data_IF_009874099609
#
_entry.id   IF_009874099609
#
_cell.length_a   1.000
_cell.length_b   1.000
_cell.length_c   1.000
_cell.angle_alpha   90.00
_cell.angle_beta   90.00
_cell.angle_gamma   90.00
#
_symmetry.space_group_name_H-M   'P 1'
#
loop_
_entity.id
_entity.type
_entity.pdbx_description
1 polymer ?
#
# COMPACT_ATOMS: atom_id res chain seq x y z
N UNK A 1 21.76 -50.81 -0.62
CA UNK A 1 21.90 -49.50 -0.77
C UNK A 1 20.82 -48.26 -0.75
N UNK A 2 21.49 -47.62 0.54
CA UNK A 2 20.28 -47.36 1.08
C UNK A 2 21.09 -45.18 0.63
N UNK A 3 19.99 -44.66 0.09
CA UNK A 3 19.61 -43.34 -0.35
C UNK A 3 19.98 -42.50 0.10
N UNK A 4 21.21 -41.39 -0.38
CA UNK A 4 21.68 -40.37 0.85
C UNK A 4 20.32 -38.83 0.48
N UNK A 5 19.96 -38.50 1.59
CA UNK A 5 18.94 -37.38 1.45
C UNK A 5 19.56 -36.37 0.71
N UNK A 6 19.04 -35.60 -0.02
CA UNK A 6 19.79 -34.55 -0.96
C UNK A 6 19.41 -33.31 -0.10
N UNK A 7 20.40 -32.71 0.46
CA UNK A 7 20.88 -31.46 1.09
C UNK A 7 19.88 -30.60 0.27
N UNK A 8 18.85 -29.93 0.89
CA UNK A 8 17.82 -28.29 0.45
C UNK A 8 18.85 -27.56 0.58
N UNK A 9 19.65 -26.78 -0.45
CA UNK A 9 19.85 -25.52 -0.17
C UNK A 9 19.27 -24.58 0.02
N UNK A 10 19.94 -24.17 1.19
CA UNK A 10 19.59 -23.01 2.49
C UNK A 10 19.25 -21.67 1.89
N UNK A 11 18.26 -21.50 1.61
CA UNK A 11 17.83 -19.76 1.38
C UNK A 11 18.89 -18.79 1.51
N UNK A 12 19.89 -18.51 0.83
CA UNK A 12 20.87 -17.59 0.44
C UNK A 12 19.65 -16.72 1.27
N UNK A 13 19.87 -15.75 2.56
CA UNK A 13 19.44 -14.09 2.39
C UNK A 13 20.05 -13.54 1.81
N UNK A 14 19.61 -13.16 0.56
CA UNK A 14 19.81 -11.74 0.07
C UNK A 14 18.83 -10.68 0.88
N UNK A 15 20.42 -10.40 1.69
CA UNK A 15 19.95 -8.79 2.66
C UNK A 15 18.93 -8.39 1.76
N UNK A 16 17.64 -7.78 1.85
CA UNK A 16 16.72 -6.80 1.05
C UNK A 16 17.63 -5.95 0.41
N UNK A 17 17.47 -5.25 -0.79
CA UNK A 17 18.20 -4.70 -1.20
C UNK A 17 17.86 -3.21 -0.56
N UNK A 18 16.65 -3.24 0.28
CA UNK A 18 15.97 -1.99 0.93
C UNK A 18 17.29 -2.20 2.62
N UNK A 19 17.72 -3.26 3.12
CA UNK A 19 18.56 -3.59 3.68
C UNK A 19 20.29 -2.75 3.35
N UNK A 20 20.02 -3.48 2.04
CA UNK A 20 21.74 -2.72 1.31
C UNK A 20 21.83 -1.49 1.28
N UNK A 21 21.35 -0.95 0.81
CA UNK A 21 20.88 0.99 0.06
C UNK A 21 21.07 1.46 1.44
N UNK A 22 20.38 0.72 2.54
CA UNK A 22 20.08 1.99 3.85
C UNK A 22 21.92 1.50 4.51
N UNK A 23 22.25 -0.16 3.77
CA UNK A 23 23.45 0.19 4.45
C UNK A 23 24.85 0.81 3.86
N UNK A 24 24.24 0.75 2.93
CA UNK A 24 25.65 1.70 1.92
C UNK A 24 25.56 3.24 1.77
N UNK A 25 24.28 3.82 1.98
CA UNK A 25 24.00 4.95 2.71
C UNK A 25 24.89 5.72 3.57
N UNK A 26 23.84 4.30 4.77
CA UNK A 26 25.00 4.89 6.37
C UNK A 26 26.32 4.73 5.82
N UNK A 27 26.62 3.85 5.37
CA UNK A 27 28.26 3.59 5.22
C UNK A 27 28.78 5.01 4.18
N UNK A 28 28.25 5.56 3.19
CA UNK A 28 28.65 6.40 2.61
C UNK A 28 28.58 7.87 3.51
N UNK A 29 27.69 7.95 4.40
CA UNK A 29 27.21 9.08 5.45
C UNK A 29 28.30 9.09 6.33
N UNK A 30 28.73 7.93 7.28
CA UNK A 30 29.89 7.72 7.79
C UNK A 30 31.07 7.71 7.61
N UNK A 31 31.14 7.64 6.21
CA UNK A 31 32.68 8.09 5.68
C UNK A 31 33.00 9.29 5.43
N UNK A 32 31.91 9.92 4.63
CA UNK A 32 31.93 11.12 4.52
C UNK A 32 32.01 12.27 5.52
N UNK A 33 31.56 12.04 6.99
CA UNK A 33 32.01 12.55 7.84
C UNK A 33 33.07 12.43 8.82
N UNK A 34 33.51 11.53 8.34
CA UNK A 34 34.73 10.75 9.06
C UNK A 34 35.82 11.62 8.22
N UNK A 35 35.77 11.36 6.95
CA UNK A 35 37.22 12.49 6.31
C UNK A 35 36.73 13.76 6.58
N UNK A 36 35.57 14.23 6.69
CA UNK A 36 35.54 16.11 6.76
C UNK A 36 35.77 16.34 8.21
N UNK A 37 35.50 15.48 9.30
CA UNK A 37 36.20 15.07 10.70
C UNK A 37 37.59 15.48 10.84
N UNK A 38 38.13 14.30 9.80
CA UNK A 38 39.62 14.34 9.72
C UNK A 38 40.27 15.48 9.02
N UNK A 39 39.93 16.19 7.88
CA UNK A 39 40.79 17.30 7.22
C UNK A 39 40.06 18.33 8.26
N UNK A 40 39.16 18.48 8.81
CA UNK A 40 39.06 19.50 9.97
C UNK A 40 40.02 19.52 10.99
N UNK A 41 39.94 18.33 11.72
CA UNK A 41 40.85 18.06 12.79
C UNK A 41 42.82 18.30 12.52
N UNK A 42 43.19 18.21 11.17
CA UNK A 42 43.99 18.89 10.98
C UNK A 42 44.14 20.25 9.95
N UNK A 43 43.79 20.86 9.44
CA UNK A 43 43.21 22.17 9.13
C UNK A 43 43.26 23.07 10.58
N UNK A 44 42.41 22.64 11.34
CA UNK A 44 42.13 23.62 12.40
C UNK A 44 43.50 23.48 13.24
N UNK A 45 44.37 22.37 13.33
CA UNK A 45 45.66 21.82 14.16
C UNK A 45 46.40 22.60 13.72
N UNK A 46 46.55 23.01 12.18
CA UNK A 46 48.04 23.69 11.53
C UNK A 46 47.41 25.08 11.72
N UNK A 47 47.01 25.74 11.44
CA UNK A 47 46.15 27.32 11.32
C UNK A 47 46.33 27.95 13.05
N UNK A 48 45.99 27.09 14.17
CA UNK A 48 45.94 27.20 15.37
C UNK A 48 47.25 27.53 15.66
N UNK A 49 48.34 26.55 14.92
CA UNK A 49 49.56 26.28 15.42
C UNK A 49 50.44 27.59 14.75
N UNK A 50 50.13 27.70 13.54
CA UNK A 50 50.86 29.11 13.16
C UNK A 50 50.50 30.14 13.63
N UNK A 51 49.36 31.07 13.94
CA UNK A 51 49.13 32.04 14.97
C UNK A 51 49.34 31.78 15.89
N UNK A 52 49.94 30.98 16.68
CA UNK A 52 50.49 30.54 18.13
C UNK A 52 51.88 31.02 17.86
N UNK A 53 52.76 30.96 16.92
CA UNK A 53 53.96 30.92 16.30
C UNK A 53 54.27 32.44 16.00
N UNK A 54 53.51 32.50 15.34
CA UNK A 54 53.53 34.34 14.55
C UNK A 54 53.64 35.00 16.51
N UNK A 55 52.78 34.63 17.33
CA UNK A 55 52.59 35.81 18.54
C UNK A 55 53.75 35.31 19.22
N UNK A 56 54.05 33.97 19.72
CA UNK A 56 55.69 33.95 20.44
C UNK A 56 56.64 33.72 20.01
N UNK A 57 56.67 33.69 18.72
CA UNK A 57 57.87 33.83 17.90
C UNK A 57 59.16 35.04 18.37
N UNK A 58 58.36 36.22 18.50
CA UNK A 58 59.45 37.44 19.20
C UNK A 58 59.56 37.25 20.41
N UNK A 59 58.57 37.21 21.51
CA UNK A 59 58.84 36.57 22.55
C UNK A 59 59.83 35.55 23.21
N UNK A 60 59.74 34.70 22.57
CA UNK A 60 60.49 33.21 22.32
C UNK A 60 62.10 33.30 22.11
N UNK A 61 61.97 33.81 20.88
CA UNK A 61 63.58 34.55 20.55
C UNK A 61 64.69 35.38 21.29
N UNK A 62 63.25 36.71 21.95
CA UNK A 62 64.02 37.85 22.88
C UNK A 62 64.86 36.97 24.27
N UNK A 63 63.58 36.12 24.38
CA UNK A 63 63.89 35.27 26.02
C UNK A 63 65.54 33.88 26.06
N UNK A 64 65.21 33.68 24.37
CA UNK A 64 66.43 32.95 24.05
C UNK A 64 67.92 33.55 23.99
N UNK A 65 67.81 35.04 23.65
CA UNK A 65 68.47 36.11 23.34
C UNK A 65 68.78 36.03 21.99
N UNK A 66 68.05 35.59 21.14
CA UNK A 66 68.25 35.11 19.80
C UNK A 66 67.68 36.68 18.99
N UNK A 67 66.96 37.42 19.52
CA UNK A 67 66.71 38.60 19.15
C UNK A 67 66.42 39.58 19.94
N UNK A 68 66.53 41.07 19.64
CA UNK A 68 66.27 42.23 20.52
C UNK A 68 64.47 42.02 21.24
N UNK A 69 64.21 42.50 22.20
CA UNK A 69 63.06 42.12 23.36
C UNK A 69 61.96 42.88 22.35
N UNK A 70 60.73 42.83 22.09
CA UNK A 70 59.52 43.33 21.41
C UNK A 70 59.14 44.75 22.37
N UNK A 71 58.66 45.34 21.78
CA UNK A 71 58.15 47.12 22.39
C UNK A 71 56.74 46.32 23.11
N UNK A 72 56.17 45.42 22.83
CA UNK A 72 54.85 44.76 23.53
C UNK A 72 55.28 43.40 24.16
N UNK A 73 55.03 43.87 25.43
CA UNK A 73 55.53 42.46 26.36
C UNK A 73 53.99 41.65 26.34
N UNK A 74 53.74 40.81 25.69
CA UNK A 74 52.30 40.43 25.67
C UNK A 74 51.96 38.77 26.34
N UNK A 75 52.96 38.60 26.33
CA UNK A 75 52.85 37.22 27.51
C UNK A 75 53.97 37.41 28.53
N UNK A 76 53.60 36.72 29.84
CA UNK A 76 55.05 36.37 30.53
C UNK A 76 55.42 34.76 30.37
N UNK A 77 56.95 35.22 29.47
CA UNK A 77 57.76 34.05 29.34
C UNK A 77 58.46 33.62 30.88
N UNK A 78 58.02 32.45 31.40
CA UNK A 78 58.82 31.88 32.22
C UNK A 78 59.98 31.09 31.73
N UNK A 79 61.13 31.56 32.33
CA UNK A 79 62.63 31.09 32.00
C UNK A 79 63.09 30.11 32.88
N UNK A 80 63.30 28.33 32.34
CA UNK A 80 63.81 27.53 33.49
C UNK A 80 65.02 26.81 32.44
N UNK A 81 66.05 26.78 32.85
CA UNK A 81 67.30 25.88 32.94
C UNK A 81 67.07 24.23 32.79
N UNK A 82 66.13 23.77 33.73
CA UNK A 82 65.67 22.23 34.19
C UNK A 82 64.52 22.04 33.32
N UNK A 83 64.30 20.53 32.55
CA UNK A 83 63.07 20.52 32.16
C UNK A 83 61.82 20.43 33.30
N UNK A 84 60.88 20.66 32.75
CA UNK A 84 59.51 20.89 33.48
C UNK A 84 59.19 19.82 34.56
N UNK A 85 58.97 19.37 35.56
CA UNK A 85 58.87 18.52 36.38
C UNK A 85 57.39 18.06 35.94
N UNK A 86 56.40 18.76 36.10
CA UNK A 86 55.24 18.89 35.81
C UNK A 86 54.67 18.94 34.61
N UNK A 87 55.43 18.86 33.33
CA UNK A 87 54.83 19.17 32.25
C UNK A 87 55.20 17.35 31.40
N UNK A 88 53.76 17.57 30.66
CA UNK A 88 54.02 16.28 29.78
C UNK A 88 54.74 16.26 28.24
N UNK A 89 55.09 15.22 28.15
CA UNK A 89 55.90 15.60 26.57
C UNK A 89 54.67 15.61 25.44
N UNK A 90 54.69 16.02 24.51
CA UNK A 90 53.72 15.92 23.07
C UNK A 90 54.13 15.15 22.45
N UNK A 91 53.14 14.49 21.52
CA UNK A 91 53.56 13.24 20.61
C UNK A 91 54.11 13.86 19.62
N UNK A 92 55.18 13.72 18.81
CA UNK A 92 56.19 14.01 17.92
C UNK A 92 55.38 14.10 16.75
N UNK A 93 54.60 13.26 16.22
CA UNK A 93 53.86 12.90 15.17
C UNK A 93 52.20 14.05 15.09
N UNK A 94 51.82 14.89 16.41
CA UNK A 94 50.33 15.36 16.71
C UNK A 94 50.85 15.96 15.41
N UNK A 95 49.74 16.05 14.75
CA UNK A 95 49.70 17.76 13.47
C UNK A 95 49.72 19.09 13.76
N UNK A 96 49.11 19.32 15.38
CA UNK A 96 49.19 20.62 16.05
C UNK A 96 51.03 21.12 16.29
N UNK A 97 51.80 19.88 17.11
CA UNK A 97 53.12 20.06 17.15
C UNK A 97 53.71 20.22 15.93
N UNK A 98 53.67 19.39 14.71
CA UNK A 98 54.81 19.92 14.02
C UNK A 98 54.32 21.07 13.28
N UNK A 99 53.38 21.40 12.57
CA UNK A 99 52.80 22.72 12.61
C UNK A 99 53.80 23.55 13.18
N UNK A 100 53.43 23.95 14.78
CA UNK A 100 53.96 24.63 15.82
C UNK A 100 55.25 24.18 15.33
N UNK A 101 56.33 23.64 15.73
CA UNK A 101 57.81 23.85 15.41
C UNK A 101 58.28 24.12 14.12
N UNK A 102 57.48 23.95 13.20
CA UNK A 102 57.65 24.32 11.66
C UNK A 102 57.48 25.98 11.76
N UNK A 103 56.14 26.42 12.47
CA UNK A 103 56.36 27.79 12.52
C UNK A 103 57.21 28.27 13.13
N UNK A 104 57.38 28.16 14.43
CA UNK A 104 58.28 28.58 15.05
C UNK A 104 59.94 28.18 14.54
N UNK A 105 60.38 27.35 13.76
CA UNK A 105 61.50 27.73 13.13
C UNK A 105 62.15 28.71 11.66
N UNK A 106 60.25 28.42 11.20
CA UNK A 106 60.68 29.62 10.17
C UNK A 106 60.95 31.12 10.63
N UNK A 107 60.46 31.02 11.99
CA UNK A 107 60.45 32.90 12.82
C UNK A 107 62.05 32.64 13.12
N UNK A 108 62.99 31.86 13.02
CA UNK A 108 64.36 31.82 13.18
C UNK A 108 64.36 31.28 14.97
N UNK A 109 63.35 30.28 15.75
CA UNK A 109 63.26 29.82 17.18
C UNK A 109 63.17 28.16 16.50
N UNK A 110 64.90 28.09 17.43
CA UNK A 110 65.38 26.82 16.76
C UNK A 110 64.69 25.82 18.00
N UNK A 111 63.32 24.97 18.10
CA UNK A 111 62.89 24.38 18.87
C UNK A 111 63.25 23.01 18.52
N UNK A 112 63.53 22.02 19.91
CA UNK A 112 64.22 20.77 20.51
C UNK A 112 62.53 19.97 20.64
N UNK A 113 62.59 20.40 21.28
CA UNK A 113 61.24 19.37 22.44
C UNK A 113 60.42 20.57 23.00
N UNK A 114 59.02 20.04 23.12
CA UNK A 114 57.74 20.98 23.44
C UNK A 114 56.97 19.99 24.83
N UNK A 115 56.49 20.88 25.87
CA UNK A 115 55.59 19.85 26.66
C UNK A 115 54.37 20.58 27.07
N UNK A 116 53.39 20.16 27.77
CA UNK A 116 52.65 20.66 27.96
C UNK A 116 52.16 20.56 29.70
N UNK A 117 52.07 21.79 30.55
CA UNK A 117 51.48 21.50 31.43
C UNK A 117 50.13 22.49 31.83
N UNK A 118 49.41 21.31 32.29
CA UNK A 118 48.10 21.46 32.36
C UNK A 118 47.66 22.32 33.76
N UNK A 119 48.12 22.90 34.51
CA UNK A 119 48.06 23.86 35.99
C UNK A 119 46.44 24.47 35.65
N UNK A 120 46.15 24.44 36.72
CA UNK A 120 44.75 25.47 36.34
C UNK A 120 45.11 26.45 37.57
N UNK A 121 45.17 28.02 37.23
CA UNK A 121 44.28 27.84 36.29
C UNK A 121 44.72 28.60 34.58
N UNK A 122 46.32 28.62 34.68
CA UNK A 122 46.82 28.28 33.22
C UNK A 122 47.29 27.40 32.25
N UNK A 123 46.77 26.94 31.33
CA UNK A 123 47.91 25.96 30.43
C UNK A 123 48.73 26.65 29.88
N UNK A 124 50.09 26.00 30.29
CA UNK A 124 51.56 26.57 29.80
C UNK A 124 51.97 25.54 28.82
N UNK A 125 52.66 26.07 27.81
CA UNK A 125 53.46 25.52 26.30
C UNK A 125 54.70 25.99 27.12
N UNK A 126 55.54 24.82 27.16
CA UNK A 126 56.93 24.78 27.47
C UNK A 126 57.98 24.48 26.47
N UNK A 127 58.44 25.22 25.93
CA UNK A 127 59.31 25.20 24.33
C UNK A 127 60.68 24.96 24.70
N UNK A 128 61.50 24.10 24.35
CA UNK A 128 63.04 23.50 24.75
C UNK A 128 63.49 24.47 23.12
N UNK A 129 63.97 25.57 23.17
CA UNK A 129 64.80 26.14 22.49
C UNK A 129 66.43 26.23 22.84
N UNK A 130 66.53 25.76 21.53
CA UNK A 130 68.82 25.90 21.45
C UNK A 130 69.08 26.61 20.98
N UNK A 131 69.99 27.19 21.44
CA UNK A 131 70.84 28.36 21.50
C UNK A 131 72.16 27.43 21.06
N UNK A 132 73.12 28.39 19.89
CA UNK A 132 74.43 28.06 19.54
C UNK A 132 75.39 28.78 20.82
N UNK A 133 75.73 27.49 21.52
CA UNK A 133 76.81 28.08 22.72
C UNK A 133 76.34 28.40 24.09
N UNK A 134 75.07 28.13 24.43
CA UNK A 134 74.54 27.92 25.70
C UNK A 134 73.96 26.65 26.01
N UNK A 135 73.63 26.32 27.18
CA UNK A 135 72.48 25.28 27.65
C UNK A 135 71.45 25.28 26.82
N UNK A 136 70.74 24.69 26.59
CA UNK A 136 69.22 24.40 26.13
C UNK A 136 67.89 24.95 27.02
N UNK A 137 67.46 26.31 26.66
CA UNK A 137 66.43 26.87 27.24
C UNK A 137 65.19 26.66 27.42
N UNK A 138 64.50 25.86 28.39
CA UNK A 138 63.22 25.71 28.58
C UNK A 138 62.27 27.14 28.44
N UNK A 139 61.63 27.60 27.11
CA UNK A 139 60.68 29.03 27.64
C UNK A 139 58.94 28.46 28.07
N UNK A 140 58.25 29.05 29.03
CA UNK A 140 57.43 28.73 29.37
C UNK A 140 55.98 29.87 28.79
N UNK A 141 55.25 29.74 27.93
CA UNK A 141 54.41 30.52 26.99
C UNK A 141 53.02 30.58 27.66
N UNK A 142 51.93 30.89 28.77
CA UNK A 142 50.87 31.16 29.39
C UNK A 142 50.48 31.71 28.11
N UNK A 143 48.98 31.06 27.60
CA UNK A 143 48.17 31.29 26.41
C UNK A 143 47.16 30.77 27.26
N UNK A 144 45.84 31.67 26.23
CA UNK A 144 44.26 31.60 26.15
C UNK A 144 44.43 30.84 25.17
N UNK A 145 43.07 29.82 25.41
CA UNK A 145 42.51 28.88 24.61
C UNK A 145 41.80 30.15 23.21
N UNK A 146 42.80 30.25 21.91
CA UNK A 146 42.07 31.04 20.99
C UNK A 146 40.67 30.09 20.60
N UNK A 147 39.37 30.78 20.76
CA UNK A 147 38.44 30.14 19.63
C UNK A 147 38.15 30.18 18.49
N UNK A 148 38.07 29.04 17.46
CA UNK A 148 38.50 28.73 16.54
C UNK A 148 37.05 30.12 15.68
N UNK A 149 37.01 30.26 15.14
CA UNK A 149 36.75 31.05 13.94
C UNK A 149 36.25 30.07 12.75
N UNK A 150 34.79 29.97 12.89
CA UNK A 150 34.63 28.74 11.58
C UNK A 150 34.86 29.13 10.29
N UNK A 151 35.49 28.79 9.61
CA UNK A 151 36.28 29.38 7.99
C UNK A 151 35.10 28.86 7.51
N UNK A 152 34.66 29.66 6.31
CA UNK A 152 33.49 29.74 5.41
C UNK A 152 33.17 28.68 4.88
N UNK A 153 34.78 27.47 4.54
CA UNK A 153 34.75 26.67 3.93
C UNK A 153 34.22 25.44 4.44
N UNK A 154 34.47 25.61 6.08
CA UNK A 154 34.00 24.35 6.69
C UNK A 154 32.07 24.21 6.72
N UNK A 155 32.03 25.07 6.94
CA UNK A 155 30.30 25.70 6.59
C UNK A 155 29.98 25.23 5.52
N UNK A 156 30.36 25.61 4.40
CA UNK A 156 29.94 25.05 3.20
C UNK A 156 30.08 23.59 2.94
N UNK A 157 31.06 23.09 3.49
CA UNK A 157 31.84 21.23 3.76
C UNK A 157 30.19 20.95 3.73
N UNK A 158 29.85 21.38 5.42
CA UNK A 158 29.00 20.61 6.55
C UNK A 158 27.70 21.12 5.59
N UNK A 159 27.03 22.40 4.95
CA UNK A 159 25.79 21.98 4.32
C UNK A 159 25.60 21.37 3.28
N UNK A 160 26.91 21.30 2.09
CA UNK A 160 26.93 20.15 1.06
C UNK A 160 27.05 18.85 1.45
N UNK A 161 27.28 18.25 2.47
CA UNK A 161 27.25 16.65 3.01
C UNK A 161 25.95 16.84 3.58
N UNK A 162 25.29 17.46 4.34
CA UNK A 162 24.12 17.69 4.64
C UNK A 162 22.61 17.57 3.23
N UNK A 163 22.97 18.48 2.56
CA UNK A 163 22.45 18.41 1.43
C UNK A 163 22.26 17.15 0.35
N UNK A 164 23.46 16.67 0.52
CA UNK A 164 24.06 15.32 -0.47
C UNK A 164 23.30 13.92 0.17
N UNK A 165 22.99 13.97 1.77
CA UNK A 165 22.76 13.16 2.93
C UNK A 165 20.78 13.43 2.25
N UNK A 166 20.47 14.44 2.56
CA UNK A 166 19.19 14.69 2.00
C UNK A 166 18.54 14.37 0.80
N UNK A 167 19.18 14.31 -0.35
CA UNK A 167 19.11 13.84 -1.85
C UNK A 167 19.21 12.71 -1.86
N UNK A 168 20.46 12.23 -1.29
CA UNK A 168 20.15 10.35 -1.55
C UNK A 168 18.86 9.59 -0.92
N UNK A 169 18.66 10.65 0.31
CA UNK A 169 17.58 10.04 1.21
C UNK A 169 16.60 9.96 0.07
N UNK A 170 16.35 11.19 0.00
CA UNK A 170 15.21 11.46 -0.61
C UNK A 170 14.75 10.35 -2.28
N UNK A 171 16.06 10.54 -2.97
CA UNK A 171 15.85 9.52 -4.04
C UNK A 171 15.75 8.23 -3.65
N UNK A 172 16.31 7.93 -2.55
CA UNK A 172 15.93 6.02 -2.47
C UNK A 172 14.34 6.06 -1.81
N UNK A 173 13.99 6.89 -1.12
CA UNK A 173 12.47 7.22 -0.94
C UNK A 173 11.45 7.34 -1.90
N UNK A 174 11.57 7.77 -3.03
CA UNK A 174 10.81 8.06 -4.24
C UNK A 174 11.12 6.87 -4.95
N UNK A 175 12.26 6.19 -4.65
CA UNK A 175 12.53 4.67 -5.67
C UNK A 175 11.81 3.62 -4.82
N UNK A 176 11.62 3.72 -3.74
CA UNK A 176 10.42 2.66 -2.81
C UNK A 176 8.76 3.02 -2.90
N UNK A 177 8.98 4.48 -2.71
CA UNK A 177 7.31 4.45 -2.36
C UNK A 177 6.30 4.84 -3.90
N UNK A 178 7.21 4.71 -4.48
CA UNK A 178 6.49 4.77 -5.73
C UNK A 178 5.48 3.70 -6.27
N UNK A 179 6.74 2.26 -6.36
CA UNK A 179 5.84 0.76 -6.87
C UNK A 179 5.28 0.75 -5.67
N UNK A 180 5.34 0.90 -4.29
CA UNK A 180 4.56 0.38 -3.22
C UNK A 180 2.85 1.20 -3.56
N UNK A 181 3.02 2.47 -4.04
CA UNK A 181 1.63 3.32 -4.56
C UNK A 181 1.23 2.32 -5.21
N UNK A 182 1.58 2.21 -6.27
CA UNK A 182 1.34 1.82 -7.40
C UNK A 182 0.68 0.13 -7.01
N UNK A 183 1.46 -0.61 -6.15
CA UNK A 183 0.72 -2.27 -5.92
C UNK A 183 -0.45 -1.41 -4.88
N UNK A 184 -0.69 -0.81 -4.20
CA UNK A 184 -1.66 -0.60 -3.64
C UNK A 184 -2.97 -0.13 -4.22
N UNK A 185 -2.56 0.71 -4.96
CA UNK A 185 -3.45 0.72 -5.97
C UNK A 185 -3.96 -0.23 -6.66
N UNK A 186 -3.21 -0.83 -7.62
CA UNK A 186 -3.43 -1.88 -8.04
C UNK A 186 -4.45 -3.20 -7.26
N UNK A 187 -4.23 -3.20 -6.19
CA UNK A 187 -5.08 -4.26 -4.85
C UNK A 187 -5.73 -3.19 -4.79
N UNK A 188 -6.16 -1.74 -4.13
CA UNK A 188 -7.76 -1.69 -3.69
C UNK A 188 -8.23 -1.40 -5.28
N UNK A 189 -8.19 -1.33 -6.73
CA UNK A 189 -8.92 -1.15 -7.62
C UNK A 189 -9.00 -2.83 -8.22
N UNK A 190 -8.80 -3.62 -7.57
CA UNK A 190 -8.85 -4.99 -8.02
C UNK A 190 -10.67 -5.13 -7.74
N UNK A 191 -11.40 -5.37 -9.08
CA UNK A 191 -12.81 -5.82 -8.65
C UNK A 191 -12.33 -7.77 -8.53
N UNK A 192 -13.92 -7.81 -8.04
CA UNK A 192 -13.81 -9.67 -8.50
C UNK A 192 -13.81 -9.56 -9.86
N UNK A 193 -13.32 -11.04 -10.61
CA UNK A 193 -13.49 -11.25 -12.17
C UNK A 193 -12.80 -11.08 -12.46
N UNK A 194 -12.26 -9.90 -12.78
CA UNK A 194 -11.18 -9.13 -13.41
C UNK A 194 -10.06 -9.92 -13.46
N UNK A 195 -9.34 -10.20 -14.59
CA UNK A 195 -8.33 -10.98 -14.60
C UNK A 195 -7.16 -10.18 -13.85
N UNK A 196 -5.99 -10.15 -13.08
CA UNK A 196 -5.08 -9.94 -12.22
C UNK A 196 -4.02 -9.39 -13.41
N UNK A 197 -3.05 -8.25 -13.90
CA UNK A 197 -2.38 -8.25 -14.41
C UNK A 197 -1.29 -7.90 -14.12
N UNK A 198 -0.30 -8.73 -13.53
CA UNK A 198 0.96 -8.03 -12.86
C UNK A 198 2.03 -7.63 -14.01
N UNK A 199 2.81 -6.35 -13.68
CA UNK A 199 3.87 -5.75 -14.43
C UNK A 199 4.71 -6.97 -14.36
N UNK A 200 5.59 -6.77 -15.53
CA UNK A 200 6.89 -7.51 -15.87
C UNK A 200 7.47 -7.72 -14.42
N UNK A 201 8.23 -8.34 -14.04
CA UNK A 201 9.09 -8.42 -12.72
C UNK A 201 10.66 -7.47 -12.58
N UNK A 202 10.73 -7.17 -14.05
CA UNK A 202 11.95 -6.43 -14.50
C UNK A 202 11.86 -5.04 -14.26
N UNK A 203 10.79 -4.73 -14.17
CA UNK A 203 10.03 -3.02 -13.41
C UNK A 203 10.08 -2.65 -12.17
N UNK A 204 10.29 -3.89 -11.44
CA UNK A 204 9.86 -3.39 -10.15
C UNK A 204 10.75 -4.05 -8.88
N UNK A 205 10.93 -3.42 -7.73
CA UNK A 205 12.19 -3.70 -7.08
C UNK A 205 11.95 -5.41 -6.44
N UNK A 206 12.78 -6.16 -6.46
CA UNK A 206 12.19 -7.51 -6.29
C UNK A 206 11.58 -7.97 -5.11
N UNK A 207 11.52 -7.17 -3.89
CA UNK A 207 10.67 -7.45 -2.97
C UNK A 207 9.13 -7.10 -3.64
N UNK A 208 9.14 -5.81 -4.23
CA UNK A 208 7.79 -5.27 -4.55
C UNK A 208 7.34 -6.54 -5.74
N UNK A 209 8.00 -6.94 -6.43
CA UNK A 209 7.43 -8.22 -7.21
C UNK A 209 7.71 -9.63 -7.20
N UNK A 210 7.88 -10.04 -5.53
CA UNK A 210 7.65 -10.77 -4.81
C UNK A 210 6.47 -10.78 -4.24
N UNK A 211 6.19 -9.93 -3.53
CA UNK A 211 4.51 -9.09 -3.00
C UNK A 211 3.64 -9.52 -4.34
N UNK A 212 3.49 -8.81 -5.13
CA UNK A 212 3.10 -8.45 -6.15
C UNK A 212 2.35 -10.77 -7.04
N UNK A 213 3.67 -10.79 -7.19
CA UNK A 213 3.65 -12.56 -7.74
C UNK A 213 3.03 -13.37 -6.49
N UNK A 214 2.97 -13.05 -4.93
CA UNK A 214 2.81 -13.81 -3.88
C UNK A 214 1.05 -13.90 -3.96
N UNK A 215 0.81 -12.19 -4.06
CA UNK A 215 -0.79 -11.60 -4.34
C UNK A 215 -1.52 -12.22 -5.45
N UNK A 216 -1.04 -12.48 -6.68
CA UNK A 216 -1.31 -13.63 -7.97
C UNK A 216 -1.67 -14.76 -7.39
N UNK A 217 -0.49 -15.51 -6.72
CA UNK A 217 -1.00 -16.51 -6.61
C UNK A 217 -2.08 -17.03 -5.30
N UNK A 218 -2.47 -15.84 -4.68
CA UNK A 218 -3.54 -16.17 -3.76
C UNK A 218 -4.60 -16.07 -4.53
N UNK A 219 -5.21 -14.55 -5.40
CA UNK A 219 -6.08 -14.66 -6.30
C UNK A 219 -5.92 -16.07 -6.88
N UNK A 220 -5.59 -16.36 -7.46
CA UNK A 220 -5.45 -17.75 -8.10
C UNK A 220 -6.29 -18.93 -7.80
N UNK A 221 -5.53 -19.02 -6.43
CA UNK A 221 -5.88 -20.41 -5.63
C UNK A 221 -7.43 -19.88 -4.87
N UNK A 222 -8.12 -18.61 -4.82
CA UNK A 222 -9.03 -18.06 -4.43
C UNK A 222 -10.24 -18.60 -5.11
N UNK A 223 -10.07 -17.96 -6.98
CA UNK A 223 -10.53 -18.29 -7.47
C UNK A 223 -11.30 -19.75 -8.00
N UNK A 224 -9.82 -20.44 -7.97
CA UNK A 224 -9.99 -22.05 -7.88
C UNK A 224 -10.97 -22.80 -6.88
N UNK A 225 -10.59 -22.22 -5.57
CA UNK A 225 -11.14 -22.58 -4.78
C UNK A 225 -13.04 -21.64 -4.92
N UNK A 226 -13.31 -20.84 -5.41
CA UNK A 226 -14.79 -20.71 -5.36
C UNK A 226 -14.99 -21.30 -6.42
N UNK A 227 -14.71 -21.76 -7.93
CA UNK A 227 -14.85 -22.59 -8.87
C UNK A 227 -15.32 -24.17 -7.88
N UNK A 228 -14.35 -24.40 -7.10
CA UNK A 228 -14.80 -25.94 -6.91
C UNK A 228 -15.48 -25.90 -5.90
N UNK A 229 -16.39 -25.11 -5.42
CA UNK A 229 -17.48 -24.97 -4.61
C UNK A 229 -18.64 -24.84 -5.06
N UNK A 230 -18.37 -24.34 -6.05
CA UNK A 230 -20.02 -23.92 -6.99
C UNK A 230 -20.09 -25.05 -7.51
N UNK A 231 -18.61 -25.95 -8.22
CA UNK A 231 -19.04 -27.45 -8.54
C UNK A 231 -19.56 -28.46 -7.90
N UNK A 232 -19.37 -28.39 -6.48
CA UNK A 232 -19.74 -29.00 -5.35
C UNK A 232 -21.41 -28.63 -5.81
N UNK A 233 -21.87 -27.39 -5.42
CA UNK A 233 -23.17 -27.07 -5.22
C UNK A 233 -24.01 -27.40 -6.16
N UNK A 234 -23.35 -28.04 -7.40
CA UNK A 234 -24.11 -27.99 -8.64
C UNK A 234 -23.90 -29.65 -8.59
N UNK A 235 -23.40 -30.21 -8.07
CA UNK A 235 -23.26 -31.97 -8.15
C UNK A 235 -24.20 -32.01 -6.82
N UNK A 236 -24.22 -31.41 -5.72
CA UNK A 236 -24.98 -31.83 -4.47
C UNK A 236 -26.72 -31.64 -4.70
N UNK A 237 -27.16 -30.47 -5.75
CA UNK A 237 -28.28 -30.23 -5.99
C UNK A 237 -28.77 -31.01 -7.06
N UNK A 238 -27.87 -31.76 -7.87
CA UNK A 238 -28.12 -32.65 -9.00
C UNK A 238 -28.29 -34.09 -8.51
N UNK A 239 -27.82 -34.18 -7.00
CA UNK A 239 -28.03 -35.50 -5.88
C UNK A 239 -29.13 -35.05 -5.41
N UNK A 240 -29.83 -34.40 -4.82
CA UNK A 240 -30.88 -34.12 -4.56
C UNK A 240 -32.07 -33.91 -5.42
N UNK A 241 -32.05 -33.91 -6.54
CA UNK A 241 -33.34 -33.92 -7.21
C UNK A 241 -33.67 -35.45 -7.79
N UNK A 242 -32.34 -36.06 -7.52
CA UNK A 242 -32.86 -37.78 -7.68
C UNK A 242 -34.08 -38.40 -6.54
N UNK A 243 -33.76 -38.18 -5.35
CA UNK A 243 -34.33 -38.53 -4.32
C UNK A 243 -35.98 -37.80 -3.92
N UNK A 244 -35.85 -36.69 -4.77
CA UNK A 244 -37.23 -35.78 -5.06
C UNK A 244 -38.15 -36.54 -5.89
N UNK A 245 -37.24 -37.02 -6.90
CA UNK A 245 -38.00 -37.36 -8.43
C UNK A 245 -38.87 -39.10 -7.78
N UNK A 246 -37.87 -39.53 -6.74
CA UNK A 246 -38.20 -40.72 -6.33
C UNK A 246 -39.59 -40.65 -5.39
N UNK A 247 -39.80 -39.88 -4.41
CA UNK A 247 -40.61 -39.57 -3.76
C UNK A 247 -41.70 -39.13 -4.23
N UNK A 248 -41.94 -38.09 -5.25
CA UNK A 248 -43.10 -37.75 -6.38
C UNK A 248 -43.48 -39.04 -7.11
N UNK A 249 -42.42 -39.76 -7.54
CA UNK A 249 -42.97 -41.13 -8.26
C UNK A 249 -43.95 -42.04 -7.24
N UNK A 250 -43.26 -42.13 -6.04
CA UNK A 250 -43.91 -43.15 -5.15
C UNK A 250 -45.47 -41.97 -4.18
N UNK A 251 -45.45 -40.76 -4.50
CA UNK A 251 -46.78 -40.51 -4.59
C UNK A 251 -47.68 -40.59 -5.09
N UNK A 252 -47.03 -40.85 -6.45
CA UNK A 252 -48.31 -40.97 -7.56
C UNK A 252 -48.49 -42.27 -7.72
N UNK A 253 -48.18 -43.30 -6.73
CA UNK A 253 -48.26 -45.17 -6.70
C UNK A 253 -49.65 -44.74 -5.43
N UNK A 254 -50.15 -44.33 -4.56
CA UNK A 254 -50.47 -43.86 -3.50
C UNK A 254 -51.99 -44.33 -4.05
N UNK A 255 -52.95 -44.82 -3.08
CA UNK A 255 -54.36 -45.52 -3.77
C UNK A 255 -55.22 -44.33 -4.30
N UNK A 256 -56.29 -44.10 -5.07
CA UNK A 256 -57.51 -43.38 -5.79
C UNK A 256 -58.32 -43.40 -4.69
N UNK A 257 -58.26 -43.12 -3.41
CA UNK A 257 -59.37 -42.70 -2.20
C UNK A 257 -58.87 -40.82 -1.88
N UNK A 258 -59.85 -40.58 -1.83
CA UNK A 258 -59.90 -39.48 -1.41
C UNK A 258 -59.08 -38.35 -0.29
N UNK A 259 -58.65 -39.29 1.02
CA UNK A 259 -57.71 -38.90 1.86
C UNK A 259 -56.34 -38.98 0.70
N UNK A 260 -56.08 -40.09 0.41
CA UNK A 260 -54.90 -40.58 -0.56
C UNK A 260 -54.71 -39.28 -1.31
N UNK A 261 -55.81 -39.24 -2.42
CA UNK A 261 -55.50 -37.55 -3.40
C UNK A 261 -55.50 -36.56 -2.66
N UNK A 262 -55.74 -36.21 -1.23
CA UNK A 262 -54.96 -35.28 -0.23
C UNK A 262 -53.74 -35.33 -0.14
N UNK A 263 -52.88 -36.45 0.19
CA UNK A 263 -52.05 -36.56 0.78
C UNK A 263 -51.06 -36.33 -0.80
N UNK A 264 -51.35 -36.96 -1.66
CA UNK A 264 -50.81 -36.98 -3.42
C UNK A 264 -50.38 -35.60 -3.55
N UNK A 265 -51.55 -34.92 -3.77
CA UNK A 265 -51.26 -33.31 -3.93
C UNK A 265 -50.31 -32.77 -3.20
N UNK A 266 -50.59 -32.77 -1.58
CA UNK A 266 -49.33 -32.06 -1.00
C UNK A 266 -47.97 -32.27 -0.64
N UNK A 267 -47.68 -34.05 -1.21
CA UNK A 267 -46.53 -34.01 -0.88
C UNK A 267 -46.22 -34.12 -2.50
N UNK A 268 -46.91 -33.77 -4.10
CA UNK A 268 -46.35 -32.97 -4.66
C UNK A 268 -46.35 -31.80 -4.66
N UNK A 269 -46.78 -30.85 -4.28
CA UNK A 269 -46.74 -29.54 -4.36
C UNK A 269 -45.41 -29.35 -2.94
N UNK A 270 -45.40 -30.10 -2.26
CA UNK A 270 -44.14 -29.98 -1.52
C UNK A 270 -42.50 -30.23 -2.09
N UNK A 271 -42.87 -31.19 -2.88
CA UNK A 271 -41.54 -31.98 -4.13
C UNK A 271 -41.49 -30.60 -5.08
N UNK A 272 -42.44 -29.87 -5.67
CA UNK A 272 -42.06 -29.07 -6.44
C UNK A 272 -41.75 -27.26 -5.81
N UNK A 273 -42.02 -27.42 -4.33
CA UNK A 273 -41.34 -26.63 -4.02
C UNK A 273 -39.91 -26.55 -3.15
N UNK A 274 -39.22 -27.52 -3.49
CA UNK A 274 -38.00 -28.26 -2.56
C UNK A 274 -37.57 -27.85 -4.07
N UNK A 275 -38.09 -28.35 -5.18
CA UNK A 275 -37.40 -28.27 -7.10
C UNK A 275 -37.08 -26.74 -6.72
N UNK A 276 -37.75 -25.83 -6.63
CA UNK A 276 -37.60 -24.70 -6.96
C UNK A 276 -36.94 -23.37 -6.01
N UNK A 277 -36.80 -24.38 -4.74
CA UNK A 277 -36.01 -23.85 -3.82
C UNK A 277 -34.28 -24.10 -4.19
N UNK A 278 -34.26 -25.65 -4.80
CA UNK A 278 -32.64 -25.97 -5.01
C UNK A 278 -32.17 -24.99 -6.47
N UNK A 279 -33.63 -25.38 -7.12
CA UNK A 279 -33.14 -24.20 -8.36
C UNK A 279 -32.73 -22.83 -8.30
N UNK A 280 -33.52 -22.23 -7.57
CA UNK A 280 -33.20 -20.82 -6.98
C UNK A 280 -31.56 -21.18 -6.28
N UNK A 281 -31.29 -21.55 -5.16
CA UNK A 281 -30.03 -21.89 -4.96
C UNK A 281 -28.51 -21.99 -5.73
N UNK A 282 -29.27 -22.68 -6.42
CA UNK A 282 -28.09 -22.70 -8.03
C UNK A 282 -28.04 -21.71 -8.64
N UNK A 283 -29.41 -20.72 -8.52
CA UNK A 283 -29.39 -19.29 -9.33
C UNK A 283 -28.24 -18.31 -8.86
N UNK A 284 -28.37 -18.52 -7.89
CA UNK A 284 -27.45 -17.52 -6.53
C UNK A 284 -26.19 -17.98 -6.81
N UNK A 285 -25.63 -19.05 -6.51
CA UNK A 285 -24.35 -19.78 -6.86
C UNK A 285 -24.04 -19.13 -8.16
N UNK A 286 -24.40 -19.91 -9.39
CA UNK A 286 -23.85 -19.55 -10.52
C UNK A 286 -24.10 -18.14 -11.16
N UNK A 287 -25.00 -17.40 -10.39
CA UNK A 287 -24.72 -16.06 -10.27
C UNK A 287 -23.99 -15.38 -9.87
N UNK A 288 -22.74 -16.03 -9.27
CA UNK A 288 -21.13 -15.64 -8.81
C UNK A 288 -20.17 -15.45 -9.83
N UNK A 289 -20.51 -16.26 -10.63
CA UNK A 289 -19.27 -16.85 -11.57
C UNK A 289 -19.44 -16.38 -12.95
N UNK A 290 -20.61 -16.53 -13.71
CA UNK A 290 -20.49 -16.19 -15.08
C UNK A 290 -19.69 -14.71 -15.29
N UNK A 291 -18.60 -14.91 -16.32
CA UNK A 291 -18.39 -13.34 -17.16
C UNK A 291 -19.35 -12.48 -17.48
N UNK A 292 -19.23 -11.03 -16.83
CA UNK A 292 -19.51 -10.19 -17.57
C UNK A 292 -18.85 -9.27 -19.10
N UNK A 293 -18.62 -9.74 -19.65
CA UNK A 293 -17.95 -9.00 -20.83
C UNK A 293 -18.53 -8.73 -22.23
N UNK A 294 -19.32 -9.39 -22.29
CA UNK A 294 -20.43 -8.86 -23.68
C UNK A 294 -20.72 -7.73 -23.56
N UNK A 295 -21.77 -7.30 -24.90
CA UNK A 295 -22.90 -6.28 -24.82
C UNK A 295 -23.95 -6.57 -24.65
N UNK A 296 -24.86 -6.93 -24.42
CA UNK A 296 -26.37 -7.24 -24.23
C UNK A 296 -27.01 -6.11 -24.54
N UNK A 297 -28.44 -6.06 -25.29
CA UNK A 297 -29.68 -5.84 -25.20
C UNK A 297 -30.76 -5.80 -24.72
N UNK A 298 -30.03 -4.70 -23.24
CA UNK A 298 -31.15 -4.61 -22.05
C UNK A 298 -32.93 -4.48 -22.34
N UNK A 299 -32.97 -4.12 -23.67
CA UNK A 299 -34.39 -3.60 -23.80
C UNK A 299 -35.07 -5.02 -24.65
N UNK A 300 -34.15 -5.82 -25.47
CA UNK A 300 -34.90 -7.02 -26.25
C UNK A 300 -34.33 -8.22 -24.96
N UNK A 301 -33.96 -8.29 -23.45
CA UNK A 301 -34.20 -9.04 -22.72
C UNK A 301 -35.07 -9.01 -21.75
N UNK A 302 -35.49 -7.45 -21.62
CA UNK A 302 -36.86 -6.87 -20.63
C UNK A 302 -38.11 -7.50 -21.36
N UNK A 303 -38.00 -7.55 -22.69
CA UNK A 303 -39.28 -8.11 -23.42
C UNK A 303 -39.20 -9.41 -23.15
N UNK A 304 -38.41 -10.42 -23.53
CA UNK A 304 -38.36 -11.93 -23.27
C UNK A 304 -38.89 -12.32 -21.62
N UNK A 305 -38.12 -11.69 -20.74
CA UNK A 305 -38.33 -11.88 -19.36
C UNK A 305 -40.09 -11.31 -19.14
N UNK A 306 -40.26 -10.48 -19.66
CA UNK A 306 -41.92 -10.12 -19.11
C UNK A 306 -42.51 -11.03 -19.87
N UNK A 307 -42.27 -11.19 -21.30
CA UNK A 307 -43.33 -12.29 -22.29
C UNK A 307 -43.39 -13.43 -21.65
N UNK A 308 -41.68 -14.03 -21.08
CA UNK A 308 -42.47 -15.12 -20.59
C UNK A 308 -43.46 -15.54 -18.86
N UNK A 309 -44.06 -14.48 -18.32
CA UNK A 309 -45.35 -14.92 -17.20
C UNK A 309 -46.07 -15.07 -17.90
N UNK A 310 -46.42 -14.55 -19.16
CA UNK A 310 -47.82 -14.66 -19.94
C UNK A 310 -48.78 -14.05 -19.16
N UNK A 311 -48.54 -12.78 -18.80
CA UNK A 311 -49.63 -12.46 -17.92
C UNK A 311 -50.64 -10.74 -19.50
N UNK A 312 -51.64 -10.76 -18.70
CA UNK A 312 -51.89 -9.26 -19.44
C UNK A 312 -51.63 -7.89 -18.84
N UNK A 313 -51.61 -7.06 -20.43
CA UNK A 313 -51.15 -6.38 -20.08
C UNK A 313 -51.51 -5.03 -18.81
N UNK A 314 -52.60 -5.19 -18.43
CA UNK A 314 -53.60 -4.59 -17.49
C UNK A 314 -53.15 -4.97 -16.17
N UNK A 315 -52.17 -6.56 -15.70
CA UNK A 315 -51.26 -7.01 -14.81
C UNK A 315 -49.55 -6.83 -14.75
N UNK A 316 -49.08 -7.18 -16.11
CA UNK A 316 -47.81 -6.61 -16.35
C UNK A 316 -47.75 -6.38 -17.53
N UNK A 317 -47.08 -4.89 -17.61
CA UNK A 317 -46.97 -3.99 -18.46
C UNK A 317 -45.29 -3.76 -18.68
N UNK A 318 -44.96 -3.23 -19.85
CA UNK A 318 -43.07 -3.25 -20.36
C UNK A 318 -43.16 -1.97 -21.09
N UNK A 319 -42.32 -0.83 -20.68
CA UNK A 319 -42.28 0.44 -21.28
C UNK A 319 -40.59 0.02 -21.98
N UNK A 320 -40.29 0.17 -23.27
CA UNK A 320 -38.63 -0.04 -23.63
C UNK A 320 -38.51 0.75 -24.70
N UNK A 321 -37.31 0.86 -24.91
CA UNK A 321 -36.88 1.28 -26.35
C UNK A 321 -36.43 -0.09 -27.59
N UNK A 322 -36.45 0.76 -28.32
CA UNK A 322 -36.14 -0.36 -29.48
C UNK A 322 -35.20 -1.13 -29.44
N UNK A 323 -33.88 -0.85 -28.83
CA UNK A 323 -33.01 -1.52 -28.78
C UNK A 323 -31.80 -0.24 -27.23
N UNK A 324 -31.41 -1.66 -26.37
CA UNK A 324 -30.95 -0.53 -25.34
C UNK A 324 -29.88 -1.45 -25.10
N UNK A 325 -28.53 -0.98 -25.33
CA UNK A 325 -26.87 -1.79 -25.25
C UNK A 325 -26.64 -1.70 -23.92
N UNK A 326 -26.18 -2.40 -22.87
CA UNK A 326 -25.49 -2.49 -22.01
C UNK A 326 -24.03 -3.28 -21.76
N UNK A 327 -23.07 -2.57 -22.48
CA UNK A 327 -21.89 -3.03 -22.21
C UNK A 327 -21.47 -4.03 -20.64
N UNK A 328 -20.34 -4.60 -20.45
CA UNK A 328 -19.50 -5.74 -19.60
C UNK A 328 -20.44 -6.12 -18.69
N UNK A 329 -21.75 -6.71 -19.42
CA UNK A 329 -22.85 -7.56 -19.19
C UNK A 329 -22.90 -9.11 -19.34
N UNK A 330 -23.78 -9.85 -18.57
CA UNK A 330 -24.08 -11.08 -19.22
C UNK A 330 -25.57 -11.43 -19.25
N UNK A 331 -26.29 -11.92 -20.44
CA UNK A 331 -27.54 -11.67 -21.14
C UNK A 331 -28.06 -12.30 -19.77
N UNK A 332 -27.32 -13.81 -19.78
CA UNK A 332 -28.10 -14.83 -18.64
C UNK A 332 -28.55 -13.86 -17.05
N UNK A 333 -27.56 -13.20 -16.52
CA UNK A 333 -27.66 -12.50 -15.18
C UNK A 333 -28.60 -11.15 -15.44
N UNK A 334 -28.62 -10.83 -16.28
CA UNK A 334 -29.84 -9.82 -16.50
C UNK A 334 -30.93 -10.23 -16.79
N UNK A 335 -31.15 -11.42 -17.62
CA UNK A 335 -32.84 -12.04 -17.75
C UNK A 335 -33.07 -12.51 -16.32
N UNK A 336 -32.27 -13.05 -15.20
CA UNK A 336 -32.12 -13.74 -14.04
C UNK A 336 -32.69 -12.49 -12.93
N UNK A 337 -32.06 -11.56 -12.95
CA UNK A 337 -32.19 -10.48 -12.53
C UNK A 337 -33.68 -9.53 -12.42
N UNK A 338 -33.95 -9.40 -13.79
CA UNK A 338 -35.44 -8.91 -14.34
C UNK A 338 -36.39 -10.05 -14.11
N UNK A 339 -36.15 -11.40 -13.96
CA UNK A 339 -37.42 -12.46 -13.85
C UNK A 339 -37.28 -12.58 -12.27
N UNK A 340 -36.40 -11.86 -11.63
CA UNK A 340 -36.56 -11.94 -9.78
C UNK A 340 -37.46 -11.40 -9.64
N UNK A 341 -37.17 -9.73 -10.13
CA UNK A 341 -38.06 -8.42 -9.30
C UNK A 341 -39.30 -8.45 -10.35
N UNK A 342 -39.31 -9.73 -11.06
CA UNK A 342 -40.94 -9.39 -11.42
C UNK A 342 -41.56 -10.42 -10.85
N UNK A 343 -41.38 -11.66 -10.94
CA UNK A 343 -41.82 -12.71 -9.77
C UNK A 343 -41.83 -12.12 -8.42
N UNK A 344 -40.83 -11.18 -7.31
CA UNK A 344 -40.92 -10.68 -6.47
C UNK A 344 -42.68 -9.52 -6.49
N UNK A 345 -42.33 -8.89 -7.62
CA UNK A 345 -44.01 -7.73 -7.60
C UNK A 345 -44.78 -8.54 -7.69
N UNK A 346 -44.94 -9.47 -8.35
CA UNK A 346 -46.24 -10.43 -8.63
C UNK A 346 -46.51 -10.85 -7.67
N UNK A 347 -45.55 -11.78 -6.39
CA UNK A 347 -45.90 -12.39 -5.48
C UNK A 347 -46.42 -11.56 -4.17
N UNK A 348 -45.92 -10.62 -4.13
CA UNK A 348 -45.60 -9.97 -2.68
C UNK A 348 -46.27 -8.18 -3.21
N UNK A 349 -46.26 -8.06 -4.35
CA UNK A 349 -46.87 -6.14 -4.55
C UNK A 349 -48.44 -6.87 -4.96
N UNK A 350 -48.68 -5.78 -5.62
CA UNK A 350 -50.04 -5.68 -6.65
C UNK A 350 -50.47 -5.15 -8.08
N UNK A 351 -50.83 -5.55 -8.61
CA UNK A 351 -51.10 -5.32 -10.17
C UNK A 351 -51.86 -3.90 -9.97
N UNK A 352 -51.53 -2.98 -11.12
CA UNK A 352 -50.41 -3.66 -11.97
C UNK A 352 -49.34 -3.21 -11.56
N UNK A 353 -48.41 -4.40 -12.41
CA UNK A 353 -46.98 -4.51 -12.45
C UNK A 353 -46.34 -4.01 -13.77
N UNK A 354 -45.51 -2.72 -13.31
CA UNK A 354 -44.94 -2.33 -14.75
C UNK A 354 -43.29 -2.46 -14.80
N UNK A 355 -42.86 -2.69 -15.74
CA UNK A 355 -41.23 -2.59 -16.07
C UNK A 355 -41.09 -1.15 -16.77
N UNK A 356 -40.21 -0.92 -16.74
CA UNK A 356 -39.38 0.41 -17.45
C UNK A 356 -38.16 0.25 -18.18
N UNK A 357 -37.39 0.22 -18.91
CA UNK A 357 -36.44 0.61 -19.08
C UNK A 357 -36.02 1.80 -20.39
N UNK A 358 -35.07 2.87 -19.85
CA UNK A 358 -34.83 4.20 -20.26
C UNK A 358 -33.28 4.41 -20.37
N UNK A 359 -33.03 5.40 -21.19
CA UNK A 359 -31.73 5.89 -20.77
C UNK A 359 -32.44 7.28 -20.61
N UNK A 360 -32.13 7.99 -19.11
CA UNK A 360 -32.12 9.43 -18.58
C UNK A 360 -31.51 10.44 -19.24
N UNK A 361 -31.58 11.69 -18.82
CA UNK A 361 -31.29 12.83 -20.01
C UNK A 361 -29.51 12.68 -19.40
N UNK A 362 -29.35 12.42 -18.40
CA UNK A 362 -27.88 12.42 -18.08
C UNK A 362 -26.88 11.15 -18.29
N UNK A 363 -27.65 10.34 -19.60
CA UNK A 363 -26.45 9.85 -20.25
C UNK A 363 -27.08 8.20 -19.68
N UNK A 364 -26.93 8.27 -18.25
CA UNK A 364 -27.23 6.87 -17.52
C UNK A 364 -28.84 5.91 -18.34
N UNK A 365 -28.27 4.61 -17.97
CA UNK A 365 -29.29 3.66 -18.02
C UNK A 365 -30.23 3.41 -16.67
N UNK A 366 -31.35 3.31 -16.85
CA UNK A 366 -32.33 2.93 -15.65
C UNK A 366 -33.06 1.56 -16.34
N UNK A 367 -33.23 0.51 -15.29
CA UNK A 367 -34.39 -0.33 -15.17
C UNK A 367 -34.92 0.13 -13.92
N UNK A 368 -36.18 -0.07 -14.00
CA UNK A 368 -37.17 0.02 -13.14
C UNK A 368 -38.67 -0.69 -13.35
N UNK A 369 -38.23 -1.68 -12.11
CA UNK A 369 -39.78 -2.42 -11.62
C UNK A 369 -40.86 -1.74 -10.42
N UNK A 370 -41.57 -1.35 -10.77
CA UNK A 370 -42.80 -0.98 -9.94
C UNK A 370 -43.89 -1.73 -10.06
N UNK A 371 -44.32 -2.19 -8.57
CA UNK A 371 -45.60 -2.76 -8.10
C UNK A 371 -46.64 -1.88 -7.19
N UNK A 372 -47.91 -1.86 -7.40
CA UNK A 372 -48.93 -1.02 -6.61
C UNK A 372 -49.19 -1.78 -4.86
N UNK A 373 -48.13 -2.82 -4.56
CA UNK A 373 -48.15 -3.13 -3.45
C UNK A 373 -47.96 -2.06 -1.81
N UNK A 374 -47.70 -2.59 -0.77
CA UNK A 374 -47.77 -1.63 0.37
C UNK A 374 -46.00 -0.83 0.52
N UNK A 375 -45.23 -2.07 -0.29
CA UNK A 375 -43.82 -1.86 -0.48
C UNK A 375 -43.37 -2.48 1.05
N UNK A 376 -41.48 -2.41 0.81
CA UNK A 376 -41.11 -2.78 1.81
C UNK A 376 -40.75 -1.92 2.90
N UNK A 377 -40.57 -2.27 4.32
CA UNK A 377 -40.14 -1.58 5.37
C UNK A 377 -38.76 -0.97 5.30
N UNK A 378 -38.91 0.54 5.47
CA UNK A 378 -36.88 0.75 4.96
C UNK A 378 -36.28 0.17 5.71
N UNK A 379 -36.76 0.02 7.33
CA UNK A 379 -35.54 -0.67 8.53
C UNK A 379 -35.23 -2.38 8.05
N UNK A 380 -35.95 -3.09 7.12
CA UNK A 380 -36.18 -4.17 6.65
C UNK A 380 -35.38 -4.67 5.21
N UNK A 381 -35.08 -3.43 4.46
CA UNK A 381 -34.48 -3.04 3.31
C UNK A 381 -32.93 -3.80 3.12
N UNK A 382 -32.34 -3.59 3.76
CA UNK A 382 -30.92 -4.39 3.67
C UNK A 382 -30.72 -5.25 4.44
N UNK A 383 -31.64 -6.07 5.47
CA UNK A 383 -31.79 -7.16 6.26
C UNK A 383 -32.71 -8.00 4.69
N UNK A 384 -33.67 -7.94 4.16
CA UNK A 384 -34.25 -8.94 2.79
C UNK A 384 -33.29 -8.86 1.68
N UNK A 385 -31.75 -7.99 1.36
CA UNK A 385 -31.32 -8.45 0.15
C UNK A 385 -29.97 -9.88 0.70
N UNK A 386 -30.29 -10.30 2.19
CA UNK A 386 -29.54 -11.12 2.77
C UNK A 386 -30.31 -12.70 2.06
N UNK A 387 -29.26 -13.77 1.79
CA UNK A 387 -30.02 -14.80 1.45
C UNK A 387 -30.61 -15.58 2.55
N UNK A 388 -31.82 -16.30 2.50
CA UNK A 388 -32.59 -16.71 2.35
C UNK A 388 -33.36 -15.54 3.81
N UNK A 389 -33.36 -14.75 3.58
CA UNK A 389 -34.17 -13.87 4.63
C UNK A 389 -35.53 -13.61 4.03
N UNK A 390 -36.61 -13.50 4.84
CA UNK A 390 -38.22 -13.18 4.34
C UNK A 390 -38.58 -12.41 5.19
N UNK A 391 -39.62 -11.27 5.00
CA UNK A 391 -40.29 -10.32 5.04
C UNK A 391 -41.48 -10.57 6.63
N UNK A 392 -41.49 -10.42 7.52
CA UNK A 392 -42.47 -10.95 8.62
C UNK A 392 -44.04 -11.46 8.63
N UNK A 393 -44.58 -10.44 7.15
CA UNK A 393 -45.66 -10.95 6.56
C UNK A 393 -45.55 -12.11 5.37
N UNK A 394 -44.78 -12.39 5.02
CA UNK A 394 -44.24 -13.42 4.22
C UNK A 394 -43.93 -14.93 4.43
N UNK A 395 -44.12 -14.90 5.46
CA UNK A 395 -43.87 -16.23 6.25
C UNK A 395 -44.94 -17.50 5.33
N UNK A 396 -46.27 -17.07 5.16
CA UNK A 396 -47.27 -18.18 4.79
C UNK A 396 -47.10 -18.38 3.54
N UNK A 397 -45.98 -17.37 2.10
CA UNK A 397 -46.31 -17.27 0.94
C UNK A 397 -45.19 -17.70 0.57
N UNK A 398 -45.40 -19.14 -0.49
CA UNK A 398 -44.19 -19.90 -0.98
C UNK A 398 -43.33 -19.05 -1.71
N UNK A 399 -41.63 -19.35 -1.37
CA UNK A 399 -40.32 -18.53 -1.91
C UNK A 399 -39.49 -18.82 -0.93
N UNK A 400 -37.99 -18.70 -1.42
CA UNK A 400 -37.14 -19.33 -0.87
C UNK A 400 -36.26 -18.38 -0.39
N UNK A 401 -36.52 -16.66 -0.44
CA UNK A 401 -35.78 -15.28 0.16
C UNK A 401 -34.53 -15.45 -0.66
N UNK A 402 -34.31 -15.96 -1.93
CA UNK A 402 -33.29 -15.77 -2.76
C UNK A 402 -33.05 -14.67 -3.82
N UNK A 403 -34.32 -13.97 -3.90
CA UNK A 403 -34.74 -13.47 -5.32
C UNK A 403 -34.18 -12.22 -4.69
N UNK A 404 -34.09 -11.29 -3.63
CA UNK A 404 -33.94 -10.19 -3.48
C UNK A 404 -32.03 -10.24 -3.11
N UNK A 405 -31.85 -11.15 -3.15
CA UNK A 405 -30.02 -11.35 -2.79
C UNK A 405 -29.52 -11.75 -4.11
N UNK A 406 -30.26 -12.53 -4.96
CA UNK A 406 -30.00 -12.98 -6.35
C UNK A 406 -29.74 -11.33 -7.07
N UNK A 407 -30.64 -10.67 -7.23
CA UNK A 407 -30.95 -9.25 -7.80
C UNK A 407 -29.67 -8.37 -7.30
N UNK A 408 -29.12 -8.22 -5.64
CA UNK A 408 -28.15 -7.80 -5.01
C UNK A 408 -27.05 -8.07 -5.88
N UNK A 409 -26.91 -9.16 -5.25
CA UNK A 409 -25.36 -9.80 -6.37
C UNK A 409 -25.13 -9.61 -7.83
N UNK A 410 -26.10 -9.76 -8.52
CA UNK A 410 -26.42 -9.39 -9.90
C UNK A 410 -26.17 -7.89 -10.39
N UNK A 411 -26.92 -7.15 -9.68
CA UNK A 411 -26.54 -5.74 -9.61
C UNK A 411 -25.24 -5.52 -9.55
N UNK A 412 -24.46 -5.97 -8.23
CA UNK A 412 -22.91 -5.56 -7.90
C UNK A 412 -22.24 -6.16 -9.07
N UNK A 413 -22.09 -7.39 -9.43
CA UNK A 413 -21.55 -7.28 -10.84
C UNK A 413 -21.90 -7.44 -12.53
N UNK A 414 -23.16 -6.64 -12.21
CA UNK A 414 -23.41 -5.70 -13.83
C UNK A 414 -22.85 -4.08 -13.17
N UNK A 415 -22.16 -3.78 -12.01
CA UNK A 415 -21.85 -2.62 -11.84
C UNK A 415 -23.36 -1.60 -11.78
N UNK A 416 -24.28 -2.09 -11.49
CA UNK A 416 -25.35 -1.57 -11.22
C UNK A 416 -25.73 -1.12 -10.15
N UNK A 417 -26.26 0.37 -9.74
CA UNK A 417 -26.52 0.57 -8.24
C UNK A 417 -28.16 0.19 -8.04
N UNK A 418 -28.55 -0.33 -7.20
CA UNK A 418 -29.41 -0.95 -6.42
C UNK A 418 -30.11 0.04 -5.94
N UNK A 419 -31.53 0.38 -5.97
CA UNK A 419 -32.07 1.85 -5.03
C UNK A 419 -34.16 1.24 -4.94
N UNK A 420 -34.50 1.20 -3.71
CA UNK A 420 -35.71 0.95 -3.60
C UNK A 420 -36.16 2.00 -2.63
N UNK A 421 -37.55 2.29 -3.47
CA UNK A 421 -38.29 3.90 -3.19
C UNK A 421 -39.70 3.80 -2.91
N UNK A 422 -40.51 4.07 -1.95
CA UNK A 422 -41.75 4.04 -2.15
C UNK A 422 -42.40 5.36 -2.33
N UNK A 423 -43.43 5.48 -3.21
CA UNK A 423 -43.80 6.52 -3.75
C UNK A 423 -45.88 6.19 -3.12
N UNK A 424 -45.93 6.29 -2.10
CA UNK A 424 -47.03 5.81 -1.19
C UNK A 424 -48.23 5.05 -2.06
N UNK A 425 -47.88 4.69 -3.17
CA UNK A 425 -48.71 3.97 -4.27
C UNK A 425 -48.61 2.44 -4.51
N UNK A 426 -46.80 2.37 -4.36
CA UNK A 426 -46.34 1.26 -4.75
C UNK A 426 -44.90 1.08 -4.08
N UNK A 427 -44.06 -0.33 -4.45
CA UNK A 427 -42.57 -0.25 -4.29
C UNK A 427 -42.17 0.17 -5.58
N UNK A 428 -40.83 0.96 -5.75
CA UNK A 428 -39.97 0.71 -7.15
C UNK A 428 -38.92 0.56 -6.70
N UNK A 429 -38.71 -0.39 -7.64
CA UNK A 429 -36.88 -1.27 -7.21
C UNK A 429 -36.19 -0.53 -8.76
N UNK A 430 -35.18 0.03 -8.56
CA UNK A 430 -34.45 0.67 -9.73
C UNK A 430 -33.29 0.11 -9.66
N UNK A 431 -32.27 0.05 -11.01
CA UNK A 431 -30.98 -0.17 -11.47
C UNK A 431 -30.47 0.94 -12.52
N UNK A 432 -29.31 1.52 -11.83
CA UNK A 432 -28.90 2.33 -12.65
C UNK A 432 -27.48 2.10 -13.19
N UNK A 433 -27.21 1.85 -14.10
CA UNK A 433 -25.83 2.14 -14.59
C UNK A 433 -25.31 3.38 -14.83
N UNK A 434 -23.19 3.81 -14.39
CA UNK A 434 -23.33 4.99 -14.69
C UNK A 434 -23.38 5.35 -16.39
N UNK A 435 -22.86 6.29 -16.38
CA UNK A 435 -22.86 6.52 -18.11
C UNK A 435 -21.54 6.43 -18.98
N UNK A 436 -22.72 5.70 -20.18
CA UNK A 436 -21.50 4.72 -21.12
C UNK A 436 -20.89 5.75 -21.81
N UNK A 437 -19.59 6.54 -20.84
CA UNK A 437 -18.73 7.80 -21.33
C UNK A 437 -17.46 7.07 -21.24
N UNK A 438 -17.27 5.89 -22.02
CA UNK A 438 -15.90 5.93 -21.98
C UNK A 438 -15.29 4.45 -22.82
N UNK A 439 -15.95 4.47 -24.01
CA UNK A 439 -15.10 3.47 -25.18
C UNK A 439 -15.40 4.23 -26.01
N UNK A 440 -15.14 4.84 -27.29
CA UNK A 440 -14.94 5.00 -29.04
C UNK A 440 -14.81 3.48 -29.08
N UNK A 441 -15.85 2.97 -30.10
CA UNK A 441 -15.71 1.90 -31.14
C UNK A 441 -14.13 2.31 -31.81
N UNK A 442 -12.82 1.74 -32.02
CA UNK A 442 -12.28 1.76 -33.26
C UNK A 442 -12.74 2.14 -34.74
N UNK A 443 -13.28 2.88 -35.51
CA UNK A 443 -13.29 3.01 -36.50
C UNK A 443 -13.26 1.75 -37.71
N UNK A 444 -13.74 1.74 -38.19
CA UNK A 444 -13.17 0.80 -39.58
C UNK A 444 -12.25 0.61 -40.16
N UNK A 445 -11.25 -0.02 -40.23
CA UNK A 445 -9.71 -0.27 -41.26
C UNK A 445 -10.60 -0.40 -42.10
#
# INVERSE_FOLDING_TARGET
MSSSPAERPSPRRHASLFAQLLLAQLGLVVGLGLVIWLLFYVERNVTVARLYAEAWAPQLAAAAGLAPPPALSGALVERREAPPVQARRVSALAPRFIALREALRAHGVPVQELRIELSRPQTRVWVQVANTGRPPLWLGMAGEVVAPEWSRRTLLALVLVTALVLGLSWWTARRLAGPLEALRQRIAHQQPGVPYTAPSAQDLPPEVAAIDAAYAELLTRWQRQERERALLLAGVSHDLRSPLGRIRMAAELLPDDADSARRRAVIVRNVAESDRLIESFLDFVRSGELPCQDTVDLAALARTAVAGFERPAEQLSLDAPAALLLSDANALLVERLIANLVDNALKHGRPPVRVQVLRRDDGRIELCVEDGGDGLPPHQLEALQEAFRRGDGARSQAGSGLGLAIVRQASARLGAQLGFEQDGRGQRVRLVWGSDRGRQSPGPA
#
